data_IF_821307809426
#
_entry.id   IF_821307809426
#
_cell.length_a   1.000
_cell.length_b   1.000
_cell.length_c   1.000
_cell.angle_alpha   90.00
_cell.angle_beta   90.00
_cell.angle_gamma   90.00
#
_symmetry.space_group_name_H-M   'P 1'
#
loop_
_entity.id
_entity.type
_entity.pdbx_description
1 polymer ?
#
# COMPACT_ATOMS: atom_id res chain seq x y z
N UNK A 1 18.96 15.72 -7.90
CA UNK A 1 18.00 16.07 -6.64
C UNK A 1 18.05 15.01 -5.27
N UNK A 2 18.06 14.83 -4.24
CA UNK A 2 18.30 14.22 -2.92
C UNK A 2 16.07 13.43 -3.38
N UNK A 3 16.43 12.88 -3.21
CA UNK A 3 15.13 11.73 -2.90
C UNK A 3 14.43 12.24 -1.87
N UNK A 4 13.11 12.56 -1.43
CA UNK A 4 12.90 12.89 -0.41
C UNK A 4 11.97 11.33 0.26
N UNK A 5 12.33 11.06 1.40
CA UNK A 5 12.24 9.85 2.20
C UNK A 5 10.55 10.03 2.89
N UNK A 6 9.66 9.21 2.18
CA UNK A 6 8.32 9.53 2.82
C UNK A 6 8.24 8.86 4.26
N UNK A 7 7.54 9.12 5.21
CA UNK A 7 7.50 8.57 6.40
C UNK A 7 6.12 7.14 6.23
N UNK A 8 6.17 6.27 6.24
CA UNK A 8 4.78 5.47 6.38
C UNK A 8 4.82 4.44 7.95
N UNK A 9 3.53 3.85 7.57
CA UNK A 9 3.72 2.43 8.67
C UNK A 9 2.58 1.47 8.29
N UNK A 10 2.61 0.81 8.90
CA UNK A 10 1.51 -0.27 8.78
C UNK A 10 -0.02 -0.02 8.89
N UNK A 11 -0.69 -0.52 8.26
CA UNK A 11 -1.58 -0.14 7.77
C UNK A 11 -1.65 1.11 6.57
N UNK A 12 -0.79 1.76 6.07
CA UNK A 12 -0.64 2.50 5.51
C UNK A 12 -0.97 1.95 3.75
N UNK A 13 -1.71 2.94 2.72
CA UNK A 13 -2.11 2.34 1.70
C UNK A 13 -1.36 2.97 0.67
N UNK A 14 -1.00 2.56 -0.08
CA UNK A 14 -0.48 2.96 -1.12
C UNK A 14 -0.82 3.07 -2.91
N UNK A 15 -1.28 3.93 -3.60
CA UNK A 15 -1.87 3.42 -4.94
C UNK A 15 -0.57 3.18 -6.12
N UNK A 16 -0.79 2.01 -6.52
CA UNK A 16 0.03 2.04 -8.06
C UNK A 16 -0.20 2.61 -9.17
N UNK A 17 -0.26 3.39 -9.82
CA UNK A 17 -0.29 4.04 -11.20
C UNK A 17 -0.82 2.58 -12.17
N UNK A 18 -1.86 1.89 -12.51
CA UNK A 18 -2.34 1.29 -13.71
C UNK A 18 -2.10 1.80 -14.99
N UNK A 19 -2.05 1.14 -16.18
CA UNK A 19 -1.80 1.92 -17.71
C UNK A 19 -3.45 2.75 -17.72
N UNK A 20 -4.52 2.22 -17.41
CA UNK A 20 -5.47 3.37 -17.67
C UNK A 20 -5.88 4.54 -17.00
N UNK A 21 -5.08 4.94 -16.12
CA UNK A 21 -4.46 6.43 -15.58
C UNK A 21 -5.43 5.89 -13.61
N UNK A 22 -6.08 4.94 -13.66
CA UNK A 22 -6.59 4.09 -12.12
C UNK A 22 -5.62 4.11 -11.55
N UNK A 23 -5.72 4.16 -9.82
CA UNK A 23 -4.52 3.32 -9.00
C UNK A 23 -4.98 1.88 -8.25
N UNK A 24 -4.29 1.32 -8.51
CA UNK A 24 -4.51 0.12 -7.84
C UNK A 24 -4.28 -0.12 -6.42
N UNK A 25 -4.68 -0.40 -5.33
CA UNK A 25 -4.20 -0.10 -3.94
C UNK A 25 -3.21 -1.53 -3.50
N UNK A 26 -2.51 -0.98 -2.78
CA UNK A 26 -1.92 -2.06 -1.92
C UNK A 26 -1.42 -1.44 -0.35
N UNK A 27 -1.58 -2.43 0.56
CA UNK A 27 -1.42 -1.78 1.88
C UNK A 27 -0.01 -2.60 2.70
N UNK A 28 0.45 -2.01 3.61
CA UNK A 28 1.40 -2.58 4.44
C UNK A 28 0.96 -3.52 5.95
N UNK A 29 1.33 -4.50 4.98
CA UNK A 29 1.09 -5.52 6.62
C UNK A 29 1.87 -5.98 7.40
N UNK A 30 3.29 -5.94 6.91
CA UNK A 30 4.34 -6.03 7.79
C UNK A 30 5.82 -6.04 7.47
N UNK A 31 6.53 -6.04 8.21
CA UNK A 31 7.56 -6.27 8.35
C UNK A 31 8.57 -7.30 8.57
N UNK A 32 8.68 -7.87 7.02
CA UNK A 32 8.80 -9.72 7.21
C UNK A 32 10.62 -9.39 7.77
N UNK A 33 11.22 -8.34 7.18
CA UNK A 33 12.67 -8.56 7.52
C UNK A 33 13.47 -7.04 7.52
N UNK A 34 14.33 -6.54 7.88
CA UNK A 34 15.32 -5.07 8.36
C UNK A 34 14.85 -4.57 7.15
N UNK A 35 14.56 -5.00 5.78
CA UNK A 35 14.98 -4.12 4.92
C UNK A 35 13.47 -4.33 3.65
N UNK A 36 12.75 -5.57 4.07
CA UNK A 36 12.02 -6.21 3.24
C UNK A 36 10.43 -5.89 4.32
N UNK A 37 9.18 -5.39 3.48
CA UNK A 37 7.81 -5.81 4.17
C UNK A 37 6.99 -6.53 3.32
N UNK A 38 6.33 -6.78 3.58
CA UNK A 38 4.66 -7.60 2.81
C UNK A 38 3.93 -6.42 2.71
N UNK A 39 3.49 -6.56 1.65
CA UNK A 39 1.63 -5.65 1.08
C UNK A 39 1.04 -6.42 0.61
N UNK A 40 -0.36 -6.40 0.83
CA UNK A 40 -0.93 -6.76 0.39
C UNK A 40 -1.73 -6.19 -0.87
N UNK A 41 -1.82 -6.43 -2.18
CA UNK A 41 -2.51 -6.10 -2.95
C UNK A 41 -3.93 -6.76 -3.05
N UNK A 42 -4.83 -5.19 -3.27
CA UNK A 42 -6.43 -5.79 -3.51
C UNK A 42 -6.86 -5.50 -5.09
N UNK A 43 -7.96 -6.32 -5.33
CA UNK A 43 -8.78 -5.84 -6.46
C UNK A 43 -9.34 -4.72 -6.87
N UNK A 44 -9.43 -3.78 -5.16
CA UNK A 44 -9.77 -2.49 -5.82
C UNK A 44 -8.88 -1.33 -6.51
N UNK A 45 -9.46 -0.89 -6.83
CA UNK A 45 -9.09 0.65 -7.54
C UNK A 45 -9.93 1.89 -7.53
N UNK A 46 -8.90 3.27 -7.85
CA UNK A 46 -9.35 4.14 -7.49
C UNK A 46 -9.15 5.30 -8.51
N UNK A 47 -10.02 6.05 -8.86
CA UNK A 47 -10.25 6.98 -10.04
C UNK A 47 -9.36 8.40 -9.28
N UNK A 48 -9.46 8.95 -8.07
CA UNK A 48 -8.73 9.82 -7.17
C UNK A 48 -8.46 9.73 -5.81
N UNK A 49 -7.45 10.81 -5.72
CA UNK A 49 -6.52 10.63 -4.53
C UNK A 49 -7.65 10.98 -3.16
N UNK A 50 -8.96 11.74 -3.46
CA UNK A 50 -9.91 11.66 -2.38
C UNK A 50 -11.43 10.78 -2.10
N UNK A 51 -10.99 9.47 -2.96
CA UNK A 51 -11.87 8.76 -2.34
C UNK A 51 -11.74 8.31 -1.14
N UNK A 52 -12.87 7.87 -0.12
CA UNK A 52 -12.68 7.03 0.85
C UNK A 52 -12.45 6.05 0.86
N UNK A 53 -11.07 5.96 0.77
CA UNK A 53 -10.66 4.53 1.25
C UNK A 53 -11.43 4.07 2.23
N UNK A 54 -11.99 2.55 1.92
CA UNK A 54 -12.26 1.51 2.95
C UNK A 54 -11.44 0.38 3.56
N UNK A 55 -11.21 0.19 4.49
CA UNK A 55 -10.54 -1.04 5.42
C UNK A 55 -10.49 -1.25 4.21
N UNK A 56 -9.30 -2.27 3.76
CA UNK A 56 -8.75 -3.44 2.95
C UNK A 56 -9.21 -4.70 3.97
N UNK A 57 -10.55 -4.95 3.00
CA UNK A 57 -11.01 -6.79 3.94
C UNK A 57 -9.91 -7.73 3.26
N UNK A 58 -9.75 -8.61 4.01
CA UNK A 58 -8.62 -9.95 3.71
C UNK A 58 -9.65 -10.56 2.36
N UNK A 59 -10.78 -10.37 2.08
CA UNK A 59 -11.12 -11.29 0.97
C UNK A 59 -11.14 -10.31 0.24
N UNK A 60 -10.51 -9.20 0.07
CA UNK A 60 -10.57 -8.19 -1.01
C UNK A 60 -9.19 -8.67 -1.93
N UNK A 61 -7.89 -9.21 -0.71
CA UNK A 61 -6.33 -9.61 -1.10
C UNK A 61 -6.59 -10.82 -2.65
N UNK A 62 -5.82 -9.98 -3.58
CA UNK A 62 -5.86 -10.56 -4.62
C UNK A 62 -4.32 -11.33 -4.32
N UNK A 63 -3.24 -10.33 -4.21
CA UNK A 63 -1.99 -11.26 -3.78
C UNK A 63 -1.08 -10.43 -2.52
N UNK A 64 -0.39 -11.07 -1.72
CA UNK A 64 0.63 -10.73 -1.14
C UNK A 64 1.85 -10.84 -1.31
N UNK A 65 2.47 -9.96 -1.39
CA UNK A 65 3.66 -9.24 -2.18
C UNK A 65 5.00 -8.92 -1.35
N UNK A 66 6.41 -8.94 -1.57
CA UNK A 66 7.47 -8.71 -0.70
C UNK A 66 7.97 -7.17 -1.47
N UNK A 67 7.93 -6.19 -0.95
CA UNK A 67 8.90 -5.25 -0.95
C UNK A 67 9.82 -4.88 -0.20
N UNK A 68 11.06 -4.50 -0.67
CA UNK A 68 11.80 -3.40 -0.43
C UNK A 68 11.25 -2.24 0.68
N UNK A 69 12.16 -2.15 1.74
CA UNK A 69 11.67 -0.75 2.14
C UNK A 69 11.97 0.27 1.78
N UNK A 70 13.07 0.41 0.97
CA UNK A 70 13.57 1.48 -0.19
C UNK A 70 12.66 1.84 -1.18
N UNK A 71 11.71 1.23 -2.07
CA UNK A 71 10.58 1.42 -2.80
C UNK A 71 9.77 1.87 -2.18
N UNK A 72 9.17 1.86 -0.80
CA UNK A 72 8.31 2.53 -0.31
C UNK A 72 8.41 4.04 0.40
N UNK A 73 9.80 3.98 0.49
CA UNK A 73 10.80 5.01 1.40
C UNK A 73 10.71 6.06 0.21
N UNK A 74 11.09 5.90 -0.70
CA UNK A 74 11.21 6.78 -1.92
C UNK A 74 10.12 6.55 -3.31
N UNK A 75 8.71 5.90 -2.51
CA UNK A 75 7.31 5.89 -3.40
C UNK A 75 8.15 5.49 -4.71
N UNK A 76 8.97 4.70 -5.77
CA UNK A 76 9.28 4.72 -6.70
C UNK A 76 8.20 3.81 -7.37
N UNK A 77 7.31 4.83 -7.89
CA UNK A 77 6.11 3.53 -8.52
C UNK A 77 4.34 4.08 -7.93
N UNK A 78 4.52 4.24 -6.75
CA UNK A 78 3.90 4.42 -5.83
C UNK A 78 3.40 5.56 -4.96
N UNK A 79 1.94 5.84 -4.39
CA UNK A 79 2.02 7.17 -3.98
C UNK A 79 0.82 6.95 -2.75
N UNK A 80 1.32 7.29 -1.40
CA UNK A 80 0.74 7.21 -0.54
C UNK A 80 -0.36 7.66 -0.57
N UNK A 81 -1.82 7.22 -0.14
CA UNK A 81 -3.01 7.60 -0.51
C UNK A 81 -3.28 7.99 1.55
N UNK A 82 -2.98 7.65 2.10
CA UNK A 82 -3.50 7.13 3.84
C UNK A 82 -2.82 6.45 4.53
N UNK A 83 -3.94 6.18 5.65
CA UNK A 83 -3.61 5.63 6.62
C UNK A 83 -5.20 4.99 6.99
N UNK A 84 -5.53 3.50 6.95
CA UNK A 84 -6.37 2.58 7.42
C UNK A 84 -5.62 1.65 8.51
N UNK A 85 -6.96 2.11 9.67
CA UNK A 85 -6.67 0.86 10.57
C UNK A 85 -6.87 -0.65 10.05
N UNK A 86 -5.80 -1.51 10.29
CA UNK A 86 -6.60 -3.16 10.08
C UNK A 86 -7.19 -3.24 10.92
N UNK A 87 -8.39 -3.49 10.93
CA UNK A 87 -9.04 -5.11 11.41
C UNK A 87 -8.68 -6.06 11.37
N UNK A 88 -7.40 -6.37 12.17
CA UNK A 88 -7.15 -7.98 11.86
C UNK A 88 -8.23 -8.77 12.79
N UNK A 89 -8.31 -9.75 11.85
CA UNK A 89 -9.43 -10.36 12.58
C UNK A 89 -8.79 -11.45 13.25
N UNK A 90 -8.55 -11.38 14.41
CA UNK A 90 -8.12 -12.13 15.80
C UNK A 90 -8.65 -13.30 15.04
N UNK A 91 -7.90 -14.14 15.17
CA UNK A 91 -8.50 -15.82 14.63
C UNK A 91 -8.28 -16.51 16.03
#
# INVERSE_FOLDING_TARGET
MRRKKIKWKFGDIFGAKLPNGELGLLQVIDLFMTNFLYVAITDKKVNALDENLSVVNSADIISLVALSRHELDFAEGFILLGSQGINCIEK
#
